data_IF_358400668557
#
_entry.id   IF_358400668557
#
_cell.length_a   1.000
_cell.length_b   1.000
_cell.length_c   1.000
_cell.angle_alpha   90.00
_cell.angle_beta   90.00
_cell.angle_gamma   90.00
#
_symmetry.space_group_name_H-M   'P 1'
#
loop_
_entity.id
_entity.type
_entity.pdbx_description
1 polymer ?
#
# COMPACT_ATOMS: atom_id res chain seq x y z
N UNK A 1 -15.29 -20.68 -11.40
CA UNK A 1 -13.84 -20.01 -11.01
C UNK A 1 -13.74 -18.13 -11.67
N UNK A 2 -13.60 -17.31 -10.39
CA UNK A 2 -13.96 -16.34 -10.39
C UNK A 2 -12.67 -15.63 -11.05
N UNK A 3 -12.94 -14.02 -11.95
CA UNK A 3 -12.21 -14.06 -12.90
C UNK A 3 -11.89 -12.00 -12.04
N UNK A 4 -10.32 -12.06 -12.49
CA UNK A 4 -10.00 -10.67 -11.22
C UNK A 4 -9.61 -10.16 -12.63
N UNK A 5 -9.59 -9.12 -13.00
CA UNK A 5 -8.91 -7.89 -13.52
C UNK A 5 -8.03 -7.00 -13.44
N UNK A 6 -6.80 -7.44 -14.05
CA UNK A 6 -5.60 -6.01 -14.02
C UNK A 6 -6.38 -5.16 -14.93
N UNK A 7 -5.66 -3.60 -13.77
CA UNK A 7 -6.02 -2.04 -14.76
C UNK A 7 -4.14 -2.00 -14.23
N UNK A 8 -3.33 -1.57 -15.41
CA UNK A 8 -1.83 -1.03 -14.67
C UNK A 8 -1.42 -0.38 -15.52
N UNK A 9 -0.99 0.82 -15.50
CA UNK A 9 0.14 1.95 -16.84
C UNK A 9 0.79 1.37 -17.67
N UNK A 10 1.25 0.17 -16.78
CA UNK A 10 1.86 -0.89 -17.66
C UNK A 10 2.33 -1.93 -17.23
N UNK A 11 2.12 -3.46 -17.83
CA UNK A 11 1.73 -4.62 -17.00
C UNK A 11 3.36 -5.55 -16.77
N UNK A 12 4.25 -5.27 -17.03
CA UNK A 12 5.82 -5.67 -17.11
C UNK A 12 6.34 -4.67 -16.01
N UNK A 13 5.65 -5.06 -14.70
CA UNK A 13 5.98 -4.54 -13.51
C UNK A 13 6.05 -6.09 -12.20
N UNK A 14 6.67 -5.62 -11.28
CA UNK A 14 6.86 -6.63 -9.99
C UNK A 14 5.08 -7.35 -9.47
N UNK A 15 4.54 -6.65 -8.85
CA UNK A 15 3.54 -6.64 -8.67
C UNK A 15 2.49 -7.84 -9.39
N UNK A 16 2.03 -7.30 -10.46
CA UNK A 16 1.93 -8.24 -11.88
C UNK A 16 2.77 -9.26 -12.16
N UNK A 17 3.69 -9.09 -12.01
CA UNK A 17 4.47 -10.50 -12.54
C UNK A 17 4.03 -11.71 -11.13
N UNK A 18 3.74 -11.41 -10.33
CA UNK A 18 3.80 -12.48 -8.74
C UNK A 18 1.94 -12.35 -8.31
N UNK A 19 1.56 -11.42 -8.59
CA UNK A 19 0.26 -11.43 -8.14
C UNK A 19 -0.81 -12.74 -8.55
N UNK A 20 -0.80 -13.28 -10.00
CA UNK A 20 -1.44 -14.03 -10.73
C UNK A 20 -0.95 -15.23 -9.86
N UNK A 21 -0.15 -15.68 -9.55
CA UNK A 21 0.33 -17.26 -9.27
C UNK A 21 0.05 -17.24 -7.14
N UNK A 22 0.47 -16.11 -6.95
CA UNK A 22 -0.32 -15.91 -5.72
C UNK A 22 -1.30 -15.86 -5.39
N UNK A 23 -2.54 -15.16 -5.56
CA UNK A 23 -3.78 -15.31 -5.74
C UNK A 23 -4.31 -16.55 -6.13
N UNK A 24 -4.01 -17.42 -7.21
CA UNK A 24 -4.37 -18.59 -7.29
C UNK A 24 -3.76 -19.35 -6.44
N UNK A 25 -2.56 -19.66 -5.66
CA UNK A 25 -2.37 -20.46 -5.00
C UNK A 25 -3.14 -19.87 -3.60
N UNK A 26 -3.00 -18.61 -2.97
CA UNK A 26 -4.19 -18.55 -1.89
C UNK A 26 -5.34 -18.48 -2.43
N UNK A 27 -6.21 -19.12 -3.41
CA UNK A 27 -7.41 -18.98 -3.27
C UNK A 27 -8.06 -20.67 -3.72
N UNK A 28 -6.61 -21.50 -3.68
CA UNK A 28 -6.46 -22.77 -4.36
C UNK A 28 -7.36 -23.27 -5.67
N UNK A 29 -7.25 -22.32 -6.78
CA UNK A 29 -7.38 -22.12 -7.66
C UNK A 29 -8.45 -21.88 -8.04
N UNK A 30 -9.23 -21.35 -7.27
CA UNK A 30 -10.80 -20.87 -6.99
C UNK A 30 -11.21 -19.35 -8.12
N UNK A 31 -9.93 -18.67 -7.83
CA UNK A 31 -9.55 -17.22 -8.95
C UNK A 31 -8.71 -17.59 -9.57
N UNK A 32 -8.32 -16.50 -10.36
CA UNK A 32 -7.54 -16.42 -10.98
C UNK A 32 -7.31 -14.85 -11.97
N UNK A 33 -6.30 -14.38 -12.45
CA UNK A 33 -6.24 -13.38 -13.26
C UNK A 33 -6.65 -13.84 -14.24
N UNK A 34 -7.09 -13.04 -15.08
CA UNK A 34 -8.34 -13.45 -16.45
C UNK A 34 -8.18 -12.58 -17.31
N UNK A 35 -8.08 -11.41 -16.91
CA UNK A 35 -8.48 -10.17 -17.60
C UNK A 35 -7.14 -8.93 -17.39
N UNK A 36 -6.53 -8.39 -18.35
CA UNK A 36 -5.50 -7.34 -18.26
C UNK A 36 -5.80 -6.05 -19.23
N UNK A 37 -5.54 -4.97 -18.97
CA UNK A 37 -5.20 -3.80 -20.00
C UNK A 37 -4.36 -2.99 -18.81
N UNK A 38 -3.19 -2.73 -20.10
CA UNK A 38 -2.34 -1.96 -19.99
C UNK A 38 -2.32 -0.61 -20.31
N UNK A 39 -2.05 0.84 -19.51
CA UNK A 39 -1.91 1.75 -20.67
C UNK A 39 -1.20 2.17 -21.39
N UNK A 40 0.15 1.61 -21.23
CA UNK A 40 1.39 1.45 -22.28
C UNK A 40 2.12 0.49 -21.64
N UNK A 41 2.81 0.55 -22.73
CA UNK A 41 3.87 -0.96 -22.94
C UNK A 41 5.09 -0.50 -21.91
N UNK A 42 6.03 -0.84 -21.32
CA UNK A 42 6.93 -1.10 -19.96
C UNK A 42 7.90 -0.35 -21.31
N UNK A 43 8.85 0.54 -20.91
CA UNK A 43 9.80 1.24 -21.39
C UNK A 43 11.05 0.25 -21.41
N UNK A 44 11.44 -0.34 -20.43
CA UNK A 44 12.49 -1.27 -20.43
C UNK A 44 12.41 -2.82 -20.21
N UNK A 45 11.16 -3.09 -20.31
CA UNK A 45 10.64 -4.19 -19.90
C UNK A 45 9.89 -4.96 -21.15
N UNK A 46 9.33 -6.11 -21.26
CA UNK A 46 8.46 -6.45 -22.27
C UNK A 46 7.05 -5.77 -22.65
N UNK A 47 6.54 -5.75 -23.72
CA UNK A 47 5.33 -5.56 -24.44
C UNK A 47 3.84 -5.87 -23.03
N UNK A 48 2.95 -4.86 -23.01
CA UNK A 48 1.44 -5.61 -22.61
C UNK A 48 1.20 -6.74 -23.13
N UNK A 49 1.12 -7.69 -24.69
CA UNK A 49 0.87 -8.43 -25.33
C UNK A 49 1.84 -9.68 -25.34
N UNK A 50 3.13 -9.41 -24.60
CA UNK A 50 3.63 -10.61 -24.63
C UNK A 50 3.47 -10.79 -23.09
N UNK A 51 3.33 -9.85 -22.19
CA UNK A 51 3.07 -9.83 -20.73
C UNK A 51 2.11 -10.95 -20.18
N UNK A 52 1.31 -10.50 -21.12
CA UNK A 52 -0.25 -11.43 -21.42
C UNK A 52 -0.29 -12.89 -21.93
N UNK A 53 0.74 -13.19 -23.01
CA UNK A 53 0.66 -14.41 -23.21
C UNK A 53 1.69 -15.09 -22.56
N UNK A 54 2.56 -14.56 -22.04
CA UNK A 54 3.30 -15.17 -20.89
C UNK A 54 2.80 -15.55 -19.25
N UNK A 55 1.95 -15.10 -18.96
CA UNK A 55 0.96 -15.05 -17.88
C UNK A 55 -0.59 -16.31 -18.25
N UNK A 56 -0.72 -15.97 -19.36
CA UNK A 56 -1.58 -16.84 -19.95
C UNK A 56 -3.64 -15.97 -19.69
N UNK A 57 -2.93 -15.08 -19.85
CA UNK A 57 -4.11 -13.38 -19.09
C UNK A 57 -4.84 -13.07 -20.79
N UNK A 58 -5.79 -12.84 -20.63
CA UNK A 58 -6.27 -12.05 -21.97
C UNK A 58 -6.42 -10.49 -21.85
N UNK A 59 -5.45 -9.98 -22.93
CA UNK A 59 -4.82 -8.38 -23.00
C UNK A 59 -6.46 -7.88 -23.19
N UNK A 60 -7.08 -7.01 -22.94
CA UNK A 60 -8.23 -6.44 -23.12
C UNK A 60 -7.82 -5.34 -24.01
N UNK A 61 -8.79 -4.31 -24.59
CA UNK A 61 -8.67 -2.84 -25.49
C UNK A 61 -9.02 -1.69 -24.54
N UNK A 62 -9.61 -2.21 -23.52
CA UNK A 62 -10.29 -0.64 -22.67
C UNK A 62 -10.44 -1.06 -21.23
N UNK A 63 -10.48 -0.22 -20.43
CA UNK A 63 -10.69 -0.68 -18.69
C UNK A 63 -12.29 -0.72 -18.51
N UNK A 64 -12.85 -0.43 -19.49
CA UNK A 64 -14.62 -1.01 -19.68
C UNK A 64 -14.71 -2.20 -19.58
N UNK A 65 -13.71 -3.07 -21.14
CA UNK A 65 -13.60 -4.16 -21.08
C UNK A 65 -13.39 -5.14 -19.73
N UNK A 66 -12.38 -4.64 -19.35
CA UNK A 66 -11.92 -5.59 -18.01
C UNK A 66 -12.85 -5.18 -16.94
N UNK A 67 -13.56 -4.38 -16.10
CA UNK A 67 -14.62 -3.98 -15.59
C UNK A 67 -16.02 -4.82 -16.23
N UNK A 68 -16.22 -5.02 -17.11
CA UNK A 68 -17.63 -6.02 -17.53
C UNK A 68 -17.33 -7.44 -17.26
N UNK A 69 -16.07 -7.87 -17.81
CA UNK A 69 -15.63 -9.24 -17.63
C UNK A 69 -15.09 -9.63 -16.35
N UNK A 70 -14.80 -8.98 -15.39
CA UNK A 70 -14.26 -9.70 -14.16
C UNK A 70 -15.25 -9.78 -13.13
N UNK A 71 -15.06 -10.51 -12.00
CA UNK A 71 -16.05 -10.40 -11.02
C UNK A 71 -15.29 -9.53 -9.69
N UNK A 72 -14.13 -9.32 -9.83
CA UNK A 72 -13.13 -8.52 -9.43
C UNK A 72 -11.83 -7.45 -9.42
N UNK A 73 -11.42 -7.03 -9.43
CA UNK A 73 -10.95 -5.93 -9.94
C UNK A 73 -9.40 -5.39 -9.13
N UNK A 74 -8.22 -4.94 -9.77
CA UNK A 74 -6.92 -5.29 -9.58
C UNK A 74 -6.20 -4.09 -10.16
N UNK A 75 -6.68 -2.41 -9.49
CA UNK A 75 -5.55 -1.36 -9.90
C UNK A 75 -4.05 -1.46 -9.75
N UNK A 76 -2.85 -1.21 -10.59
CA UNK A 76 -2.02 -0.86 -10.46
C UNK A 76 -1.00 0.01 -10.96
N UNK A 77 -0.09 0.64 -10.30
CA UNK A 77 0.41 1.89 -11.18
C UNK A 77 1.57 2.12 -9.41
N UNK A 78 2.47 0.70 -9.12
CA UNK A 78 3.51 0.86 -7.69
C UNK A 78 4.09 1.86 -7.30
N UNK A 79 4.75 2.03 -8.85
CA UNK A 79 6.11 3.31 -8.80
C UNK A 79 5.09 4.74 -9.39
N UNK A 80 4.02 4.87 -10.13
CA UNK A 80 3.44 5.81 -10.31
C UNK A 80 1.89 5.94 -9.77
N UNK A 81 1.78 6.29 -8.27
CA UNK A 81 0.64 6.39 -8.17
C UNK A 81 -0.22 7.94 -8.50
N UNK A 82 0.31 8.84 -9.18
CA UNK A 82 -0.54 9.71 -9.69
C UNK A 82 -0.93 9.16 -10.95
N UNK A 83 -0.81 7.63 -11.45
CA UNK A 83 -2.13 7.15 -12.45
C UNK A 83 -3.27 6.77 -12.18
N UNK A 84 -3.44 6.59 -10.38
CA UNK A 84 -4.32 5.62 -10.17
C UNK A 84 -5.74 6.33 -10.17
N UNK A 85 -5.83 7.97 -10.20
CA UNK A 85 -7.28 8.53 -10.53
C UNK A 85 -7.46 8.08 -11.83
N UNK A 86 -6.59 8.23 -12.84
CA UNK A 86 -7.14 7.82 -13.93
C UNK A 86 -7.70 6.63 -14.58
N UNK A 87 -6.54 5.68 -14.01
CA UNK A 87 -7.00 4.23 -14.02
C UNK A 87 -7.96 3.36 -13.14
N UNK A 88 -8.34 3.56 -11.66
CA UNK A 88 -9.68 3.60 -11.02
C UNK A 88 -10.65 4.33 -11.06
N UNK A 89 -11.05 4.95 -12.17
CA UNK A 89 -12.28 5.98 -12.52
C UNK A 89 -13.32 4.98 -12.73
N UNK A 90 -13.07 4.17 -13.35
CA UNK A 90 -14.03 2.91 -13.86
C UNK A 90 -14.32 1.84 -13.19
N UNK A 91 -13.41 1.18 -12.19
CA UNK A 91 -13.54 0.50 -11.69
C UNK A 91 -14.10 0.78 -9.96
N UNK A 92 -13.50 1.85 -9.92
CA UNK A 92 -14.38 2.43 -8.62
C UNK A 92 -15.76 2.74 -8.70
N UNK A 93 -16.01 3.47 -10.14
CA UNK A 93 -17.55 3.01 -10.17
C UNK A 93 -18.69 2.03 -10.75
N UNK A 94 -17.67 0.75 -10.37
CA UNK A 94 -18.29 -0.47 -11.15
C UNK A 94 -19.43 -1.21 -9.97
N UNK A 95 -19.15 -0.94 -8.38
CA UNK A 95 -19.33 -1.17 -7.33
C UNK A 95 -18.75 -2.81 -7.19
N UNK A 96 -17.97 -3.38 -7.63
CA UNK A 96 -16.79 -4.81 -7.39
C UNK A 96 -15.96 -4.14 -6.92
N UNK A 97 -15.07 -5.45 -5.79
CA UNK A 97 -14.16 -5.42 -5.22
C UNK A 97 -12.90 -4.69 -5.76
N UNK A 98 -12.98 -3.45 -5.19
CA UNK A 98 -11.39 -3.21 -6.10
C UNK A 98 -10.41 -2.99 -5.10
N UNK A 99 -9.35 -3.43 -5.38
CA UNK A 99 -7.79 -3.28 -4.47
C UNK A 99 -7.15 -2.33 -5.38
N UNK A 100 -6.42 -1.38 -4.98
CA UNK A 100 -5.18 -0.07 -5.55
C UNK A 100 -3.99 -0.49 -4.75
N UNK A 101 -2.98 -1.06 -5.74
CA UNK A 101 -1.85 -0.88 -4.92
C UNK A 101 -1.24 0.42 -4.50
N UNK A 102 -0.08 -0.22 -3.28
CA UNK A 102 0.72 0.60 -2.98
C UNK A 102 1.65 1.71 -4.20
N UNK A 103 1.52 3.11 -4.10
CA UNK A 103 1.58 3.79 -2.98
C UNK A 103 0.20 4.21 -2.61
N UNK A 104 -0.46 3.98 -3.70
CA UNK A 104 -2.39 4.29 -3.28
C UNK A 104 -2.47 5.59 -4.06
N UNK A 105 -1.94 6.31 -3.91
CA UNK A 105 -2.45 7.84 -4.34
C UNK A 105 -0.66 8.91 -3.97
N UNK A 106 -0.70 9.97 -4.78
CA UNK A 106 0.73 10.63 -4.89
C UNK A 106 0.54 12.08 -3.94
N UNK A 107 -0.47 12.16 -3.21
CA UNK A 107 -1.15 13.24 -2.47
C UNK A 107 -2.04 12.59 -1.32
N UNK A 108 -2.55 13.67 -0.31
CA UNK A 108 -3.67 13.11 0.65
C UNK A 108 -4.57 13.36 -0.37
N UNK A 109 -4.78 14.66 -1.18
CA UNK A 109 -6.07 15.00 -1.39
C UNK A 109 -6.40 14.22 -2.64
N UNK A 110 -5.71 12.97 -3.39
CA UNK A 110 -6.04 12.37 -4.06
C UNK A 110 -6.47 11.07 -3.53
N UNK A 111 -5.54 10.46 -2.16
CA UNK A 111 -5.85 9.51 -1.19
C UNK A 111 -7.67 9.65 -1.09
N UNK A 112 -8.31 10.74 -0.96
CA UNK A 112 -9.09 11.01 -0.22
C UNK A 112 -10.22 10.84 -1.76
N UNK A 113 -10.13 11.64 -2.99
CA UNK A 113 -10.73 11.42 -4.23
C UNK A 113 -10.98 10.13 -3.99
N UNK A 114 -10.25 9.56 -4.38
CA UNK A 114 -10.11 7.64 -4.70
C UNK A 114 -11.60 7.10 -3.25
N UNK A 115 -10.96 7.40 -2.47
CA UNK A 115 -12.11 6.51 -0.95
C UNK A 115 -13.31 7.38 -1.73
N UNK A 116 -13.62 8.78 -1.70
CA UNK A 116 -14.83 9.23 -1.79
C UNK A 116 -15.51 9.01 -3.27
N UNK A 117 -14.70 8.37 -4.01
CA UNK A 117 -15.50 7.98 -5.05
C UNK A 117 -15.54 6.56 -5.64
N UNK A 118 -14.69 5.52 -4.46
CA UNK A 118 -15.49 4.58 -4.08
C UNK A 118 -16.75 4.53 -3.48
N UNK A 119 -16.95 5.07 -2.52
CA UNK A 119 -17.76 5.05 -0.99
C UNK A 119 -19.06 6.00 -2.43
N UNK A 120 -19.21 6.93 -2.86
CA UNK A 120 -20.12 7.55 -3.72
C UNK A 120 -20.52 6.62 -4.54
N UNK A 121 -20.03 5.06 -5.26
CA UNK A 121 -20.80 4.29 -6.36
C UNK A 121 -20.87 3.01 -5.61
N UNK A 122 -20.08 2.73 -3.64
CA UNK A 122 -20.40 1.52 -3.25
C UNK A 122 -19.91 0.96 -3.27
N UNK A 123 -18.59 0.80 -3.65
CA UNK A 123 -17.35 -0.18 -4.33
C UNK A 123 -16.65 -0.37 -3.04
N UNK A 124 -16.42 -1.48 -2.43
CA UNK A 124 -15.69 -1.99 -1.35
C UNK A 124 -14.04 -1.46 -1.83
N UNK A 125 -13.54 -0.49 -1.30
CA UNK A 125 -12.10 -0.72 -1.98
C UNK A 125 -11.52 -0.47 -0.58
N UNK A 126 -10.16 -0.85 -0.71
CA UNK A 126 -8.46 -1.10 0.13
C UNK A 126 -7.69 -1.44 -0.56
N UNK A 127 -6.60 -0.96 0.34
CA UNK A 127 -4.71 -0.74 -0.34
C UNK A 127 -3.90 -1.35 0.55
N UNK A 128 -2.86 -1.74 0.36
CA UNK A 128 -1.99 -2.34 1.63
C UNK A 128 -0.95 -2.80 0.67
N UNK A 129 0.57 -2.58 1.54
CA UNK A 129 1.51 -3.30 1.54
C UNK A 129 1.73 -4.44 1.90
N UNK A 130 2.00 -5.28 1.25
CA UNK A 130 2.56 -6.74 1.93
C UNK A 130 3.01 -7.10 3.64
N UNK A 131 4.05 -5.53 3.49
CA UNK A 131 4.85 -6.27 4.70
C UNK A 131 3.87 -5.94 5.66
N UNK A 132 2.76 -5.19 5.68
CA UNK A 132 1.80 -5.32 6.51
C UNK A 132 1.69 -6.61 7.44
N UNK A 133 1.96 -7.84 6.77
CA UNK A 133 1.26 -8.83 6.89
C UNK A 133 1.91 -9.49 7.61
N UNK A 134 3.00 -9.16 7.65
CA UNK A 134 4.23 -10.03 8.23
C UNK A 134 3.58 -10.42 9.73
N UNK A 135 3.75 -11.79 10.20
CA UNK A 135 3.12 -12.56 11.28
C UNK A 135 3.83 -11.74 13.04
N UNK A 136 5.13 -10.88 12.45
CA UNK A 136 6.00 -10.24 14.03
C UNK A 136 4.99 -8.92 14.02
N UNK A 137 4.41 -8.46 12.91
CA UNK A 137 3.82 -7.19 13.42
C UNK A 137 2.26 -7.36 13.79
N UNK A 138 1.71 -8.47 12.83
CA UNK A 138 0.53 -8.48 13.67
C UNK A 138 0.34 -9.49 14.49
N UNK A 139 0.85 -10.17 15.17
CA UNK A 139 0.74 -10.97 16.29
C UNK A 139 1.74 -9.87 17.55
N UNK A 140 2.08 -8.51 16.93
CA UNK A 140 2.85 -7.54 18.14
C UNK A 140 1.60 -6.97 19.08
N UNK A 141 1.61 -6.49 20.58
CA UNK A 141 0.83 -5.84 21.25
C UNK A 141 0.59 -4.94 20.60
N UNK A 142 -0.45 -4.45 20.43
CA UNK A 142 -0.79 -3.09 20.18
C UNK A 142 -0.99 -2.06 21.27
N UNK A 143 -1.65 -2.58 22.42
CA UNK A 143 -1.48 -1.75 23.75
C UNK A 143 -0.49 -1.28 24.40
N UNK A 144 -0.25 -0.18 24.87
CA UNK A 144 0.84 1.03 25.50
C UNK A 144 2.49 0.76 24.68
N UNK A 145 2.11 0.47 23.38
CA UNK A 145 3.06 0.89 22.77
C UNK A 145 3.21 2.30 22.54
N UNK A 146 4.52 2.97 22.84
CA UNK A 146 4.91 4.71 23.52
C UNK A 146 6.30 4.88 22.72
N UNK A 147 6.84 4.21 21.77
CA UNK A 147 7.66 4.58 21.08
C UNK A 147 8.38 3.54 19.92
N UNK A 148 8.30 3.72 18.66
CA UNK A 148 8.91 2.74 17.66
C UNK A 148 10.04 3.08 17.04
N UNK A 149 10.84 2.57 16.81
CA UNK A 149 11.74 2.54 15.78
C UNK A 149 12.26 1.81 14.63
N UNK A 150 11.80 1.67 13.40
CA UNK A 150 12.33 1.50 11.95
C UNK A 150 13.21 1.66 11.49
N UNK A 151 14.02 0.47 10.69
CA UNK A 151 15.03 0.75 9.74
C UNK A 151 14.31 -0.09 8.39
N UNK A 152 14.85 0.54 7.23
CA UNK A 152 14.76 -0.29 5.95
C UNK A 152 15.66 0.46 5.22
N UNK A 153 15.23 -0.72 4.06
CA UNK A 153 16.07 -0.42 2.59
C UNK A 153 15.80 0.54 1.64
N UNK A 154 15.91 0.72 0.70
CA UNK A 154 15.56 1.58 -0.21
C UNK A 154 15.59 3.46 -0.07
N UNK A 155 14.93 4.00 -1.30
CA UNK A 155 14.98 5.13 -1.09
C UNK A 155 13.78 5.59 -0.48
N UNK A 156 13.55 7.17 0.17
CA UNK A 156 12.68 7.27 0.88
C UNK A 156 11.33 7.79 0.08
N UNK A 157 11.32 7.94 -1.02
CA UNK A 157 10.26 8.64 -1.89
C UNK A 157 9.66 7.61 -2.53
N UNK A 158 9.74 6.55 -2.78
CA UNK A 158 8.67 5.18 -3.24
C UNK A 158 9.03 3.91 -2.24
N UNK A 159 10.33 3.88 -1.22
CA UNK A 159 10.51 2.92 -0.59
C UNK A 159 10.07 3.45 0.89
N UNK A 160 9.36 4.54 1.42
CA UNK A 160 9.18 4.74 2.62
C UNK A 160 7.75 3.98 3.37
N UNK A 161 7.02 3.98 2.01
CA UNK A 161 5.35 3.24 2.68
C UNK A 161 5.94 2.16 3.59
N UNK A 162 6.58 1.06 3.17
CA UNK A 162 7.14 -0.35 4.01
C UNK A 162 7.38 -0.16 5.20
N UNK A 163 7.89 0.80 5.50
CA UNK A 163 8.28 1.54 6.83
C UNK A 163 6.61 1.77 7.76
N UNK A 164 6.23 2.88 6.90
CA UNK A 164 5.03 3.64 7.42
C UNK A 164 4.11 2.83 7.59
N UNK A 165 3.69 2.12 6.80
CA UNK A 165 2.80 1.43 7.05
C UNK A 165 2.12 0.36 8.34
N UNK A 166 3.55 0.05 8.41
CA UNK A 166 3.34 -0.92 9.63
C UNK A 166 3.22 0.03 11.12
N UNK A 167 3.84 1.02 10.72
CA UNK A 167 3.94 1.63 11.64
C UNK A 167 2.27 2.57 12.30
N UNK A 168 1.68 2.81 11.08
CA UNK A 168 0.74 3.18 11.64
C UNK A 168 -0.61 1.97 11.74
N UNK A 169 -0.19 0.21 11.29
CA UNK A 169 -1.24 -0.14 11.51
C UNK A 169 -0.89 -0.90 13.25
N UNK A 170 0.18 -0.63 13.48
CA UNK A 170 0.59 -0.32 15.28
C UNK A 170 0.21 0.44 15.76
N UNK A 171 -0.01 2.19 15.27
CA UNK A 171 -0.11 2.87 15.99
C UNK A 171 -1.45 3.94 15.83
N UNK A 172 -1.88 3.68 14.90
CA UNK A 172 -3.27 4.13 14.72
C UNK A 172 -2.90 5.78 13.71
N UNK A 173 -3.85 5.82 13.46
CA UNK A 173 -4.20 6.78 11.93
C UNK A 173 -3.49 8.60 13.07
N UNK A 174 -3.39 8.66 14.14
CA UNK A 174 -3.42 10.09 14.63
C UNK A 174 -2.00 10.56 14.57
N UNK A 175 -1.24 10.39 13.43
CA UNK A 175 -0.08 10.97 13.48
C UNK A 175 -0.32 12.71 13.13
N UNK A 176 0.24 13.29 14.24
CA UNK A 176 0.46 14.79 14.40
C UNK A 176 1.56 15.66 13.34
N UNK A 177 2.22 15.59 13.43
CA UNK A 177 3.54 16.11 12.55
C UNK A 177 4.77 15.18 12.80
N UNK A 178 5.48 15.98 11.34
CA UNK A 178 6.45 15.15 11.25
C UNK A 178 7.79 16.17 11.18
N UNK A 179 8.82 15.24 11.07
CA UNK A 179 10.34 16.66 10.56
C UNK A 179 11.38 15.13 10.63
N UNK A 180 11.97 15.79 9.52
CA UNK A 180 13.50 15.19 8.80
C UNK A 180 14.49 15.29 9.72
N UNK A 181 14.70 13.91 10.14
CA UNK A 181 16.21 14.04 11.30
C UNK A 181 17.18 13.37 10.70
N UNK A 182 17.22 12.76 9.55
CA UNK A 182 18.47 12.33 8.54
C UNK A 182 19.43 13.03 7.76
N UNK A 183 20.21 12.16 7.09
CA UNK A 183 20.99 12.78 6.12
C UNK A 183 20.43 13.15 4.64
N UNK A 184 21.14 13.23 3.73
CA UNK A 184 21.33 12.73 2.27
C UNK A 184 21.52 11.45 2.10
N UNK A 185 22.38 10.92 2.62
CA UNK A 185 23.19 9.25 2.66
C UNK A 185 22.04 8.39 3.26
N UNK A 186 21.24 8.94 4.46
CA UNK A 186 20.43 8.03 5.52
C UNK A 186 19.34 9.03 5.91
N UNK A 187 18.80 9.13 4.79
CA UNK A 187 16.99 9.69 5.22
C UNK A 187 16.37 9.51 6.44
N UNK A 188 16.07 9.65 7.13
CA UNK A 188 15.10 9.75 8.52
C UNK A 188 14.00 10.62 8.80
N UNK A 189 12.91 10.03 8.81
CA UNK A 189 11.27 11.04 9.57
C UNK A 189 11.17 11.01 10.96
N UNK A 190 11.20 11.80 11.76
CA UNK A 190 10.36 11.31 13.06
C UNK A 190 8.86 11.64 12.60
N UNK A 191 7.95 10.98 13.08
CA UNK A 191 6.69 11.25 13.29
C UNK A 191 6.17 11.12 14.80
N UNK A 192 5.45 12.33 15.08
CA UNK A 192 5.05 12.41 16.43
C UNK A 192 3.31 12.26 16.14
N UNK A 193 2.66 11.45 17.02
CA UNK A 193 1.47 10.98 17.01
C UNK A 193 0.55 11.70 18.07
N UNK A 194 -0.65 12.12 17.85
CA UNK A 194 -1.40 13.35 19.12
C UNK A 194 -2.04 12.85 20.67
N UNK A 195 -1.36 11.93 21.04
CA UNK A 195 -1.14 11.78 22.48
C UNK A 195 0.51 11.49 22.84
N UNK A 196 1.01 11.84 22.05
CA UNK A 196 2.72 12.30 22.47
C UNK A 196 3.38 10.90 21.97
N UNK A 197 3.10 9.66 21.59
CA UNK A 197 3.93 8.60 21.40
C UNK A 197 4.72 9.29 19.80
N UNK A 198 5.96 8.63 19.49
CA UNK A 198 6.72 8.96 18.30
C UNK A 198 6.62 7.40 17.39
N UNK A 199 7.21 7.85 16.19
CA UNK A 199 7.94 6.73 15.52
C UNK A 199 8.90 7.63 14.60
N UNK A 200 10.17 6.48 14.65
CA UNK A 200 11.17 7.15 13.73
C UNK A 200 11.50 6.30 12.45
N UNK A 201 11.29 6.26 11.14
CA UNK A 201 11.65 6.30 10.01
C UNK A 201 12.90 5.95 9.50
N UNK A 202 13.69 5.34 8.98
CA UNK A 202 15.51 5.47 8.92
C UNK A 202 15.72 4.33 7.51
N UNK A 203 16.23 5.10 6.41
CA UNK A 203 16.80 4.26 5.18
C UNK A 203 18.30 3.96 5.69
N UNK A 204 18.61 2.91 5.55
CA UNK A 204 19.99 2.67 5.86
C UNK A 204 20.70 1.95 4.48
N UNK A 205 20.06 2.14 3.35
CA UNK A 205 19.99 1.64 1.60
C UNK A 205 19.86 -0.17 1.96
N UNK A 206 20.62 -0.45 1.30
CA UNK A 206 19.95 -1.68 -0.02
C UNK A 206 20.16 -2.98 1.03
N UNK A 207 21.10 -3.39 1.74
CA UNK A 207 21.54 -4.13 2.31
C UNK A 207 20.27 -4.19 4.18
N UNK A 208 20.10 -3.24 4.21
CA UNK A 208 19.29 -3.23 5.37
C UNK A 208 18.03 -3.79 5.52
N UNK A 209 17.53 -5.16 6.52
CA UNK A 209 16.60 -5.25 6.48
C UNK A 209 15.24 -4.36 7.06
N UNK A 210 13.96 -5.33 7.09
CA UNK A 210 13.01 -4.42 7.78
C UNK A 210 13.19 -4.51 8.94
N UNK A 211 13.68 -4.25 9.72
CA UNK A 211 13.69 -4.05 11.46
C UNK A 211 12.72 -2.98 12.21
N UNK A 212 11.96 -3.59 13.13
CA UNK A 212 11.55 -2.50 13.89
C UNK A 212 11.57 -2.82 15.53
N UNK A 213 12.23 -1.75 16.70
CA UNK A 213 12.31 -1.60 17.78
C UNK A 213 11.00 -0.98 18.29
N UNK A 214 10.27 -1.48 19.28
CA UNK A 214 9.01 -1.23 19.73
C UNK A 214 9.05 -1.16 21.35
N UNK A 215 8.87 -0.27 21.59
CA UNK A 215 8.63 0.34 23.26
C UNK A 215 7.57 0.30 23.89
N UNK A 216 7.38 -0.10 24.81
CA UNK A 216 6.24 -0.14 25.86
C UNK A 216 6.21 0.14 27.02
N UNK A 217 4.87 1.24 27.70
CA UNK A 217 4.67 1.64 28.92
C UNK A 217 5.33 0.99 30.17
N UNK A 218 5.17 -0.39 29.43
CA UNK A 218 5.19 -1.44 30.85
C UNK A 218 6.76 -1.50 31.31
N UNK A 219 7.75 -0.90 30.24
CA UNK A 219 8.90 -0.86 30.18
C UNK A 219 9.52 -1.65 29.40
N UNK A 220 9.17 -2.89 29.22
CA UNK A 220 9.37 -3.96 28.30
C UNK A 220 10.05 -3.27 26.81
N UNK A 221 10.67 -4.07 25.65
CA UNK A 221 11.17 -3.62 23.90
C UNK A 221 10.96 -4.97 23.37
N UNK A 222 10.67 -4.56 22.28
CA UNK A 222 10.29 -6.05 21.36
C UNK A 222 11.01 -5.37 20.29
N UNK A 223 12.15 -6.12 19.61
CA UNK A 223 12.75 -6.35 18.14
C UNK A 223 12.29 -7.10 17.62
N UNK A 224 10.77 -6.45 16.17
CA UNK A 224 10.56 -7.19 15.15
C UNK A 224 11.01 -6.98 13.89
N UNK A 225 11.45 -8.73 13.33
CA UNK A 225 11.75 -8.19 11.99
C UNK A 225 11.02 -9.12 11.33
N UNK A 226 10.64 -8.31 9.74
CA UNK A 226 9.65 -9.08 8.98
C UNK A 226 10.60 -10.04 8.13
N UNK A 227 10.42 -11.44 8.53
CA UNK A 227 10.87 -12.91 8.05
C UNK A 227 9.96 -13.51 7.83
N UNK A 228 8.70 -13.64 8.45
CA UNK A 228 7.49 -14.46 8.07
C UNK A 228 7.20 -14.36 6.22
N UNK A 229 6.14 -15.19 5.89
CA UNK A 229 6.04 -14.79 4.68
C UNK A 229 5.22 -14.31 4.21
N UNK A 230 4.81 -12.84 4.60
CA UNK A 230 3.39 -11.77 4.63
C UNK A 230 3.23 -11.30 2.93
N UNK A 231 3.73 -11.91 2.13
CA UNK A 231 3.68 -12.24 0.72
C UNK A 231 2.10 -13.18 0.31
N UNK A 232 2.74 -14.34 1.04
CA UNK A 232 0.96 -14.92 1.56
C UNK A 232 0.44 -15.21 2.29
N UNK A 233 0.62 -13.98 3.04
CA UNK A 233 -0.64 -14.05 4.27
C UNK A 233 -1.35 -12.70 4.03
N UNK A 234 -0.30 -11.88 2.81
CA UNK A 234 -1.69 -10.59 2.37
C UNK A 234 -2.23 -11.23 0.96
N UNK A 235 -1.78 -11.76 -0.09
CA UNK A 235 -2.79 -12.87 -0.51
C UNK A 235 -3.79 -13.64 -0.25
N UNK A 236 -3.77 -14.09 1.23
CA UNK A 236 -4.64 -14.77 1.75
C UNK A 236 -5.76 -13.28 1.93
N UNK A 237 -5.32 -12.74 2.88
CA UNK A 237 -6.22 -11.50 3.40
C UNK A 237 -7.12 -11.00 1.73
N UNK A 238 -5.96 -10.48 0.38
CA UNK A 238 -6.77 -10.20 -0.62
C UNK A 238 -7.61 -11.46 -1.11
N UNK A 239 -7.90 -12.46 -1.33
CA UNK A 239 -8.67 -13.04 -1.68
C UNK A 239 -9.92 -13.71 -0.90
N UNK A 240 -9.69 -13.20 0.35
CA UNK A 240 -10.64 -13.09 1.22
C UNK A 240 -11.64 -11.97 1.62
N UNK A 241 -11.01 -10.55 1.08
CA UNK A 241 -11.57 -8.88 0.95
C UNK A 241 -12.27 -9.44 -0.85
N UNK A 242 -11.86 -9.95 -1.81
CA UNK A 242 -12.57 -9.93 -2.97
C UNK A 242 -13.96 -11.07 -2.70
N UNK A 243 -14.06 -12.17 -1.55
CA UNK A 243 -15.02 -13.03 -1.65
C UNK A 243 -16.27 -12.37 -0.58
N UNK A 244 -15.79 -11.43 0.42
CA UNK A 244 -16.40 -10.75 1.17
C UNK A 244 -17.18 -9.19 1.02
N UNK A 245 -15.86 -8.48 0.34
CA UNK A 245 -16.53 -7.49 0.50
C UNK A 245 -15.31 -6.63 1.65
N UNK A 246 -15.42 -7.50 2.69
CA UNK A 246 -14.97 -7.06 3.60
C UNK A 246 -12.96 -6.01 3.76
N UNK A 247 -13.33 -5.04 3.91
CA UNK A 247 -12.33 -4.57 4.34
C UNK A 247 -10.97 -4.10 5.33
N UNK A 248 -10.12 -4.89 5.45
CA UNK A 248 -9.00 -4.94 6.44
C UNK A 248 -8.18 -3.75 6.77
N UNK A 249 -8.30 -3.23 5.87
CA UNK A 249 -7.09 -1.83 6.17
C UNK A 249 -8.35 -0.78 5.99
N UNK A 250 -8.49 0.17 7.30
CA UNK A 250 -9.36 1.13 7.13
C UNK A 250 -8.75 2.43 6.03
N UNK A 251 -9.61 2.73 5.74
CA UNK A 251 -8.97 4.25 4.42
C UNK A 251 -8.40 5.36 5.71
N UNK A 252 -8.81 5.50 6.63
CA UNK A 252 -8.15 6.91 7.33
C UNK A 252 -6.90 6.42 7.47
N UNK A 253 -6.53 4.93 7.81
CA UNK A 253 -4.98 4.35 8.09
C UNK A 253 -4.21 4.68 6.73
N UNK A 254 -4.81 3.95 5.58
CA UNK A 254 -4.23 4.62 4.17
C UNK A 254 -3.96 5.84 3.99
N UNK A 255 -5.02 6.53 3.83
CA UNK A 255 -5.15 8.54 4.09
C UNK A 255 -3.83 9.24 5.09
N UNK A 256 -3.65 8.68 5.95
CA UNK A 256 -2.19 8.79 6.75
C UNK A 256 -1.39 8.56 6.25
N UNK A 257 -1.24 7.04 6.14
CA UNK A 257 0.18 6.64 5.22
C UNK A 257 0.62 7.90 4.33
N UNK A 258 -0.34 7.93 3.35
CA UNK A 258 0.00 9.33 2.33
C UNK A 258 0.54 10.34 2.67
N UNK A 259 -0.66 11.12 4.09
CA UNK A 259 0.02 12.56 3.94
C UNK A 259 1.37 12.40 4.96
N UNK A 260 1.76 11.18 5.33
CA UNK A 260 2.75 11.34 6.22
C UNK A 260 4.29 11.05 5.32
N UNK A 261 4.09 9.72 3.83
CA UNK A 261 4.91 10.33 2.83
C UNK A 261 4.58 11.66 2.03
N UNK A 262 3.80 12.47 1.94
CA UNK A 262 3.93 13.81 1.10
C UNK A 262 4.41 14.55 1.74
N UNK A 263 4.04 14.79 3.27
CA UNK A 263 4.42 15.79 4.38
C UNK A 263 6.30 15.58 4.61
N UNK A 264 6.82 14.24 4.71
CA UNK A 264 8.30 13.51 4.80
C UNK A 264 9.07 14.18 4.04
N UNK A 265 8.37 13.97 2.38
CA UNK A 265 8.93 14.72 1.07
C UNK A 265 9.28 15.79 1.57
N UNK A 266 8.50 16.88 1.91
CA UNK A 266 8.60 18.39 2.27
C UNK A 266 9.27 18.68 3.61
N UNK A 267 9.86 17.32 4.39
CA UNK A 267 10.20 17.93 5.61
C UNK A 267 11.99 17.69 5.16
N UNK A 268 11.94 16.27 4.03
CA UNK A 268 13.66 16.28 3.81
C UNK A 268 13.84 17.74 2.99
N UNK A 269 13.30 18.76 2.60
CA UNK A 269 13.90 19.73 2.26
C UNK A 269 14.07 20.55 3.32
N UNK A 270 13.82 20.91 4.22
CA UNK A 270 13.48 21.51 5.34
C UNK A 270 14.20 21.23 6.71
N UNK A 271 15.23 20.03 6.83
CA UNK A 271 15.09 19.10 7.80
C UNK A 271 15.71 20.14 9.51
N UNK A 272 14.84 19.44 10.29
CA UNK A 272 15.06 19.96 11.66
C UNK A 272 13.85 20.88 11.95
N UNK A 273 12.75 20.84 11.45
CA UNK A 273 11.85 21.80 11.52
C UNK A 273 10.33 20.68 10.85
N UNK A 274 9.74 21.36 12.30
CA UNK A 274 8.34 20.37 11.88
C UNK A 274 7.29 20.63 11.15
N UNK A 275 6.77 19.58 10.29
CA UNK A 275 5.60 19.78 9.38
C UNK A 275 4.77 19.38 9.97
N UNK A 276 3.63 20.01 10.21
CA UNK A 276 2.06 20.13 10.83
C UNK A 276 1.04 18.68 10.04
N UNK A 277 1.23 17.65 10.26
CA UNK A 277 0.00 16.63 9.51
C UNK A 277 -1.73 17.62 9.09
N UNK A 278 -2.60 17.64 8.12
CA UNK A 278 -3.80 17.49 8.17
C UNK A 278 -4.63 17.10 9.56
N UNK A 279 -5.51 17.48 9.83
CA UNK A 279 -6.33 16.47 11.10
C UNK A 279 -6.88 15.80 10.31
N UNK A 280 -6.60 14.41 11.32
CA UNK A 280 -7.87 13.55 9.96
C UNK A 280 -9.30 13.81 10.17
N UNK A 281 -9.99 14.19 8.37
CA UNK A 281 -11.31 14.08 8.47
C UNK A 281 -12.39 13.20 9.42
N UNK A 282 -12.74 13.79 10.36
CA UNK A 282 -13.49 12.27 10.82
C UNK A 282 -15.23 12.13 10.00
N UNK A 283 -14.75 11.38 8.86
CA UNK A 283 -16.13 10.62 7.71
C UNK A 283 -16.92 10.04 8.91
N UNK A 284 -17.63 10.31 8.84
CA UNK A 284 -18.62 9.78 10.19
C UNK A 284 -19.86 9.41 9.17
#
# INVERSE_FOLDING_TARGET
MKKIGFIDYYLDEWHANNYPAWIRNASEGTMEVAYAYGLKDSEHGISNAVWADKHSVQLLDSIEQVVAQSDYLIVLAPDHPEQHELLAELPLASGKPTYIDKTFAPDRAAAIRLFEHAAKHGTPLYSSSALRYAAEYTKADREGIEVISSLGPGAFHNYSIHQIEPIISLMGADAKRVMSIGTKTAPALLIEFGDGRQATVRHLGDECPFTMAVKYRSGSSRILRAESDFFQLFARDLVAFFESGHTTVPSEQTIAIISIIENGMKALQQPYEWIELPCAAVHS
#
